data_IF_369619254971
#
_entry.id   IF_369619254971
#
_cell.length_a   1.000
_cell.length_b   1.000
_cell.length_c   1.000
_cell.angle_alpha   90.00
_cell.angle_beta   90.00
_cell.angle_gamma   90.00
#
_symmetry.space_group_name_H-M   'P 1'
#
loop_
_entity.id
_entity.type
_entity.pdbx_description
1 polymer ?
#
# COMPACT_ATOMS: atom_id res chain seq x y z
N UNK A 1 -34.82 5.99 1.61
CA UNK A 1 -34.58 5.71 3.02
C UNK A 1 -33.38 4.59 1.98
N UNK A 2 -32.11 5.02 1.68
CA UNK A 2 -30.95 4.60 1.62
C UNK A 2 -29.87 4.10 2.53
N UNK A 3 -30.09 3.04 3.06
CA UNK A 3 -29.27 2.06 4.12
C UNK A 3 -28.12 2.42 3.25
N UNK A 4 -27.22 3.08 4.44
CA UNK A 4 -25.41 3.21 4.10
C UNK A 4 -25.19 1.86 4.84
N UNK A 5 -24.61 0.56 3.80
CA UNK A 5 -24.07 -0.25 4.07
C UNK A 5 -22.71 -0.14 4.24
N UNK A 6 -22.40 0.06 5.43
CA UNK A 6 -20.56 0.17 5.81
C UNK A 6 -20.55 -0.92 5.58
N UNK A 7 -20.27 -1.92 4.58
CA UNK A 7 -18.94 -3.17 4.61
C UNK A 7 -17.65 -2.33 4.84
N UNK A 8 -17.12 -3.13 6.48
CA UNK A 8 -15.85 -3.44 6.65
C UNK A 8 -15.61 -4.55 5.50
N UNK A 9 -14.36 -3.69 5.32
CA UNK A 9 -13.75 -4.58 4.34
C UNK A 9 -13.85 -6.20 4.79
N UNK A 10 -13.36 -7.08 4.21
CA UNK A 10 -14.01 -8.43 4.76
C UNK A 10 -12.08 -8.80 4.61
N UNK A 11 -11.81 -9.22 5.91
CA UNK A 11 -9.70 -9.69 5.81
C UNK A 11 -9.83 -10.15 4.22
N UNK A 12 -9.55 -9.58 3.54
CA UNK A 12 -8.75 -10.42 1.63
C UNK A 12 -7.91 -11.67 2.26
N UNK A 13 -8.39 -12.65 2.09
CA UNK A 13 -7.70 -14.05 2.36
C UNK A 13 -7.15 -14.17 0.84
N UNK A 14 -5.78 -14.15 0.78
CA UNK A 14 -5.11 -14.12 -0.56
C UNK A 14 -4.40 -15.36 -0.77
N UNK A 15 -4.67 -16.25 -1.69
CA UNK A 15 -4.03 -17.77 -1.92
C UNK A 15 -2.69 -17.26 -3.31
N UNK A 16 -1.25 -16.77 -2.99
CA UNK A 16 -0.87 -16.34 -3.71
C UNK A 16 0.59 -17.45 -5.16
N UNK A 17 -0.58 -18.55 -4.63
CA UNK A 17 -0.41 -19.71 -5.37
C UNK A 17 -0.27 -19.44 -7.01
N UNK A 18 -1.03 -18.69 -7.79
CA UNK A 18 -1.61 -18.51 -8.82
C UNK A 18 -0.10 -17.91 -9.18
N UNK A 19 0.07 -16.76 -8.64
CA UNK A 19 0.65 -15.23 -9.01
C UNK A 19 2.11 -16.23 -8.61
N UNK A 20 2.83 -16.72 -7.99
CA UNK A 20 4.02 -17.34 -8.03
C UNK A 20 4.18 -18.29 -8.92
N UNK A 21 3.41 -19.28 -9.37
CA UNK A 21 3.78 -19.56 -10.22
C UNK A 21 3.95 -18.69 -12.07
N UNK A 22 3.20 -18.02 -11.84
CA UNK A 22 3.56 -17.12 -13.16
C UNK A 22 4.78 -16.24 -12.73
N UNK A 23 5.18 -15.90 -11.76
CA UNK A 23 6.56 -15.47 -11.44
C UNK A 23 7.97 -16.89 -11.78
N UNK A 24 7.15 -17.92 -11.14
CA UNK A 24 8.27 -18.70 -11.33
C UNK A 24 8.32 -19.05 -12.73
N UNK A 25 7.30 -18.62 -14.07
CA UNK A 25 7.25 -19.04 -15.12
C UNK A 25 8.09 -17.98 -16.11
N UNK A 26 8.97 -16.78 -15.14
CA UNK A 26 9.57 -15.53 -15.32
C UNK A 26 7.93 -14.16 -16.25
N UNK A 27 7.12 -14.70 -15.81
CA UNK A 27 6.50 -13.68 -16.29
C UNK A 27 5.55 -12.56 -15.29
N UNK A 28 5.26 -11.34 -15.92
CA UNK A 28 4.71 -10.20 -14.95
C UNK A 28 3.43 -10.36 -14.83
N UNK A 29 2.51 -10.47 -13.57
CA UNK A 29 1.67 -10.74 -13.58
C UNK A 29 0.73 -9.44 -13.70
N UNK A 30 -0.29 -9.04 -13.87
CA UNK A 30 -0.94 -8.30 -13.31
C UNK A 30 -2.58 -8.49 -13.32
N UNK A 31 -2.92 -8.12 -12.06
CA UNK A 31 -4.26 -8.55 -10.81
C UNK A 31 -5.04 -7.65 -11.00
N UNK A 32 -6.13 -8.04 -11.20
CA UNK A 32 -7.66 -6.99 -11.39
C UNK A 32 -7.79 -6.83 -9.36
N UNK A 33 -8.19 -5.60 -9.36
CA UNK A 33 -9.23 -5.69 -7.72
C UNK A 33 -10.24 -6.33 -7.83
N UNK A 34 -10.64 -7.87 -8.47
CA UNK A 34 -11.75 -8.42 -8.72
C UNK A 34 -11.37 -10.12 -8.08
N UNK A 35 -12.55 -9.68 -6.91
CA UNK A 35 -12.22 -11.30 -6.15
C UNK A 35 -13.47 -12.23 -5.97
N UNK A 36 -13.62 -13.35 -5.74
CA UNK A 36 -14.32 -14.40 -5.38
C UNK A 36 -14.96 -14.37 -4.01
N UNK A 37 -16.07 -14.18 -3.59
CA UNK A 37 -16.25 -14.42 -1.83
C UNK A 37 -16.35 -15.97 -1.62
N UNK A 38 -16.26 -16.05 -0.28
CA UNK A 38 -15.55 -17.58 0.46
C UNK A 38 -17.10 -17.79 0.67
N UNK A 39 -17.76 -18.77 0.32
CA UNK A 39 -18.91 -18.79 0.65
C UNK A 39 -20.07 -18.89 0.15
N UNK A 40 -20.34 -17.90 -0.61
CA UNK A 40 -21.39 -17.30 -1.54
C UNK A 40 -20.94 -17.58 -3.40
N UNK A 41 -19.58 -17.33 -3.71
CA UNK A 41 -19.16 -17.54 -4.53
C UNK A 41 -19.33 -16.16 -6.11
N UNK A 42 -20.25 -15.02 -5.07
CA UNK A 42 -20.15 -13.88 -5.38
C UNK A 42 -18.94 -13.63 -6.02
N UNK A 43 -19.15 -12.55 -7.06
CA UNK A 43 -18.04 -12.03 -7.07
C UNK A 43 -18.07 -10.22 -7.32
N UNK A 44 -16.95 -10.06 -5.97
CA UNK A 44 -17.05 -8.66 -5.15
C UNK A 44 -15.67 -7.84 -6.24
N UNK A 45 -16.03 -6.32 -6.39
CA UNK A 45 -14.64 -5.37 -6.35
C UNK A 45 -14.54 -4.79 -4.89
N UNK A 46 -13.07 -5.81 -5.24
CA UNK A 46 -12.17 -4.93 -3.93
C UNK A 46 -11.29 -4.01 -4.25
N UNK A 47 -11.20 -2.74 -2.66
CA UNK A 47 -10.53 -1.86 -2.84
C UNK A 47 -9.00 -2.74 -3.23
N UNK A 48 -8.43 -1.49 -4.51
CA UNK A 48 -6.84 -2.09 -5.51
C UNK A 48 -5.69 -1.81 -4.31
N UNK A 49 -5.98 -1.01 -3.06
CA UNK A 49 -5.08 -0.22 -2.49
C UNK A 49 -5.14 -1.27 -1.40
N UNK A 50 -6.16 -1.65 -1.05
CA UNK A 50 -6.20 -3.51 -0.03
C UNK A 50 -5.63 -4.41 -0.49
N UNK A 51 -6.53 -4.56 -1.74
CA UNK A 51 -6.05 -6.30 -2.45
C UNK A 51 -4.17 -6.41 -2.86
N UNK A 52 -3.46 -4.95 -3.60
CA UNK A 52 -2.15 -5.01 -3.44
C UNK A 52 -1.47 -5.02 -2.37
N UNK A 53 -1.96 -4.27 -1.22
CA UNK A 53 -0.87 -4.74 0.02
C UNK A 53 -1.37 -6.35 1.11
N UNK A 54 -2.61 -6.81 1.03
CA UNK A 54 -2.55 -8.36 0.99
C UNK A 54 -2.18 -9.39 -0.08
N UNK A 55 -1.68 -8.92 -1.58
CA UNK A 55 -1.04 -10.01 -1.76
C UNK A 55 0.41 -9.82 -2.01
N UNK A 56 1.09 -8.47 -1.80
CA UNK A 56 2.16 -8.04 -1.05
C UNK A 56 2.84 -8.90 -0.32
N UNK A 57 1.97 -8.71 1.08
CA UNK A 57 2.14 -9.72 2.61
C UNK A 57 2.62 -11.62 2.13
N UNK A 58 1.26 -11.78 1.36
CA UNK A 58 1.22 -12.76 1.30
C UNK A 58 2.55 -13.72 0.40
N UNK A 59 3.08 -13.01 -0.69
CA UNK A 59 4.00 -13.12 -1.61
C UNK A 59 5.44 -12.99 -0.97
N UNK A 60 5.65 -12.18 0.22
CA UNK A 60 6.49 -11.61 0.77
C UNK A 60 7.43 -10.72 0.25
N UNK A 61 6.29 -10.17 -0.38
CA UNK A 61 6.70 -9.03 -1.34
C UNK A 61 8.28 -7.96 -0.96
N UNK A 62 9.76 -7.38 -1.91
CA UNK A 62 10.46 -6.80 -1.52
C UNK A 62 10.23 -5.49 -1.01
N UNK A 63 9.14 -5.43 -2.05
CA UNK A 63 8.75 -3.93 -1.54
C UNK A 63 7.01 -3.37 -2.60
N UNK A 64 6.19 -2.34 -1.27
CA UNK A 64 5.00 -2.13 -2.38
C UNK A 64 5.11 -0.97 -2.99
N UNK A 65 4.93 -0.62 -4.16
CA UNK A 65 4.26 0.61 -4.49
C UNK A 65 3.22 0.66 -4.83
N UNK A 66 2.58 2.27 -4.70
CA UNK A 66 1.12 2.42 -4.75
C UNK A 66 1.58 3.87 -5.92
N UNK A 67 1.10 3.65 -6.75
CA UNK A 67 0.88 5.04 -7.77
C UNK A 67 -0.45 5.85 -7.61
N UNK A 68 -0.17 7.30 -7.30
CA UNK A 68 -0.85 8.22 -6.88
C UNK A 68 -1.08 9.44 -8.10
N UNK A 69 -2.03 10.53 -7.85
CA UNK A 69 -2.16 11.53 -8.60
C UNK A 69 -1.27 12.91 -7.84
N UNK A 70 -0.89 12.91 -6.89
CA UNK A 70 0.19 13.62 -5.66
C UNK A 70 1.68 13.05 -5.88
N UNK A 71 2.38 13.87 -5.45
CA UNK A 71 3.85 13.80 -5.10
C UNK A 71 4.30 12.90 -3.91
N UNK A 72 3.49 13.12 -3.03
CA UNK A 72 3.50 11.71 -1.93
C UNK A 72 2.76 12.33 -1.12
N UNK A 73 3.24 12.25 0.44
CA UNK A 73 2.27 12.49 1.52
C UNK A 73 3.36 14.24 2.29
N UNK A 74 2.10 15.12 2.13
CA UNK A 74 2.82 16.40 2.90
C UNK A 74 2.25 16.34 4.50
N UNK A 75 3.17 17.21 5.05
CA UNK A 75 2.64 17.34 6.91
C UNK A 75 1.57 18.35 6.70
N UNK A 76 1.88 19.43 6.44
CA UNK A 76 0.57 20.51 6.11
C UNK A 76 0.31 20.88 4.84
N UNK A 77 -0.74 20.37 4.38
CA UNK A 77 -0.94 21.15 2.57
C UNK A 77 -1.21 22.22 2.49
N UNK A 78 -1.39 22.60 3.81
CA UNK A 78 -1.39 23.98 3.67
C UNK A 78 -0.28 25.60 3.46
N UNK A 79 0.36 24.88 4.31
CA UNK A 79 1.69 25.22 4.99
C UNK A 79 2.52 24.96 4.74
N UNK A 80 3.46 23.63 4.29
CA UNK A 80 4.43 23.33 3.20
C UNK A 80 4.25 22.74 1.99
N UNK A 81 4.77 23.08 0.80
CA UNK A 81 5.37 22.02 -0.26
C UNK A 81 6.06 21.13 -0.42
N UNK A 82 6.41 20.39 1.22
CA UNK A 82 7.86 19.80 1.67
C UNK A 82 6.82 18.73 1.68
N UNK A 83 7.23 17.17 0.49
CA UNK A 83 6.76 15.69 0.63
C UNK A 83 7.58 15.65 2.32
N UNK A 84 7.10 14.61 3.13
CA UNK A 84 7.84 13.35 3.81
C UNK A 84 8.44 12.54 3.17
N UNK A 85 9.67 12.60 2.90
CA UNK A 85 10.51 11.35 2.12
C UNK A 85 10.68 9.91 2.19
N UNK A 86 10.43 10.20 3.78
CA UNK A 86 10.42 8.73 4.85
C UNK A 86 9.65 8.91 6.30
N UNK A 87 9.31 7.74 6.61
CA UNK A 87 8.05 7.75 7.57
C UNK A 87 7.91 6.07 7.70
N UNK A 88 8.19 6.53 9.31
CA UNK A 88 8.09 4.94 9.78
C UNK A 88 6.16 4.52 10.17
N UNK A 89 6.25 3.27 10.38
CA UNK A 89 4.79 2.82 10.48
C UNK A 89 3.86 3.33 11.65
N UNK A 90 4.78 3.51 13.14
CA UNK A 90 3.78 4.32 14.39
C UNK A 90 3.61 5.63 13.92
N UNK A 91 4.42 6.28 13.17
CA UNK A 91 4.06 7.42 13.25
C UNK A 91 3.29 7.76 11.98
N UNK A 92 3.47 7.06 10.92
CA UNK A 92 1.91 7.06 10.03
C UNK A 92 0.43 7.14 10.44
N UNK A 93 1.03 5.72 11.58
CA UNK A 93 -0.60 5.38 12.26
C UNK A 93 -1.06 6.82 13.03
N UNK A 94 -0.21 7.32 13.89
CA UNK A 94 -0.85 9.04 14.46
C UNK A 94 -1.00 9.92 13.08
N UNK A 95 -0.54 9.97 11.97
CA UNK A 95 -0.78 10.56 11.30
C UNK A 95 -2.39 9.94 10.30
N UNK A 96 -2.50 9.35 10.25
CA UNK A 96 -4.00 8.76 9.26
C UNK A 96 -4.83 9.55 9.34
N UNK A 97 -5.46 9.78 10.94
CA UNK A 97 -6.85 10.79 11.14
C UNK A 97 -6.35 12.02 10.37
N UNK A 98 -5.73 12.66 10.17
CA UNK A 98 -5.48 13.91 9.90
C UNK A 98 -5.38 13.76 8.12
N UNK A 99 -5.43 13.09 7.34
CA UNK A 99 -4.97 12.94 6.10
C UNK A 99 -6.29 12.77 5.70
N UNK A 100 -6.06 13.84 3.85
CA UNK A 100 -7.31 13.42 3.02
C UNK A 100 -7.94 11.82 3.12
N UNK A 101 -9.50 11.98 2.80
CA UNK A 101 -10.28 10.96 2.47
C UNK A 101 -9.67 10.15 1.42
N UNK A 102 -8.72 10.49 0.31
CA UNK A 102 -8.05 9.89 -1.05
C UNK A 102 -6.63 9.22 -0.72
N UNK A 103 -6.28 9.80 0.32
CA UNK A 103 -4.97 9.66 1.28
C UNK A 103 -5.05 8.25 2.22
N UNK A 104 -5.99 8.08 2.62
CA UNK A 104 -6.20 7.07 3.60
C UNK A 104 -6.12 5.63 3.26
N UNK A 105 -7.04 5.42 2.50
CA UNK A 105 -6.74 3.85 1.95
C UNK A 105 -5.44 3.80 1.38
N UNK A 106 -4.70 4.76 0.58
CA UNK A 106 -3.29 3.97 0.44
C UNK A 106 -2.16 4.16 1.52
N UNK A 107 -2.46 4.52 2.21
CA UNK A 107 -1.44 5.01 3.61
C UNK A 107 -1.85 3.40 4.29
N UNK A 108 -3.14 3.04 4.40
CA UNK A 108 -3.54 2.07 5.37
C UNK A 108 -3.05 0.91 4.29
N UNK A 109 -2.68 0.75 3.16
CA UNK A 109 -2.42 -0.24 2.72
C UNK A 109 -0.75 -0.20 2.91
N UNK A 110 -0.18 1.19 2.56
CA UNK A 110 1.28 0.84 3.15
C UNK A 110 1.40 0.60 4.63
N UNK A 111 1.15 0.82 5.54
CA UNK A 111 0.90 0.61 6.71
C UNK A 111 0.70 -1.06 6.82
N UNK A 112 -0.32 -1.84 6.55
CA UNK A 112 -0.76 -3.01 6.30
C UNK A 112 0.59 -3.42 5.88
N UNK A 113 1.02 -2.90 4.48
CA UNK A 113 2.13 -4.07 3.86
C UNK A 113 3.27 -4.38 4.91
N UNK A 114 3.84 -2.81 5.39
CA UNK A 114 5.42 -2.92 6.40
C UNK A 114 4.72 -3.68 7.82
N UNK A 115 3.52 -3.64 8.04
CA UNK A 115 2.77 -4.62 9.68
C UNK A 115 3.31 -6.12 9.08
N UNK A 116 2.82 -6.17 7.96
CA UNK A 116 2.59 -7.53 7.90
C UNK A 116 3.92 -8.09 6.89
N UNK A 117 5.20 -7.49 7.32
CA UNK A 117 6.14 -7.92 6.93
C UNK A 117 7.12 -7.25 5.66
N UNK A 118 6.81 -6.76 4.34
CA UNK A 118 7.19 -5.86 3.99
C UNK A 118 8.20 -5.41 3.92
N UNK A 119 9.50 -4.65 3.42
CA UNK A 119 10.51 -4.42 3.97
C UNK A 119 9.90 -2.89 3.85
N UNK A 120 9.73 -2.28 3.17
CA UNK A 120 9.16 -0.67 2.73
C UNK A 120 7.91 -1.04 1.68
N UNK A 121 6.89 0.10 1.88
CA UNK A 121 6.20 0.92 0.53
C UNK A 121 6.02 2.47 0.63
N UNK A 122 5.62 2.50 -0.84
CA UNK A 122 6.15 3.39 -1.75
C UNK A 122 5.14 4.32 -1.76
N UNK A 123 4.80 5.76 -2.36
CA UNK A 123 3.70 6.09 -2.61
C UNK A 123 4.26 6.97 -3.23
N UNK A 124 4.14 7.13 -4.84
CA UNK A 124 4.58 7.95 -6.11
C UNK A 124 3.77 8.65 -6.65
N UNK A 125 3.97 9.81 -7.16
CA UNK A 125 3.44 10.28 -8.19
C UNK A 125 3.59 9.59 -9.76
N UNK A 126 2.27 8.73 -10.05
CA UNK A 126 2.70 8.06 -11.08
C UNK A 126 2.20 8.92 -12.16
N UNK A 127 2.08 9.97 -12.43
CA UNK A 127 1.85 11.21 -13.90
C UNK A 127 3.28 11.15 -14.00
N UNK A 128 4.30 11.24 -13.27
CA UNK A 128 5.84 11.66 -13.48
C UNK A 128 6.39 10.44 -14.22
N UNK A 129 6.74 10.32 -15.67
CA UNK A 129 7.72 10.17 -16.18
C UNK A 129 8.53 8.87 -15.92
N UNK A 130 8.72 7.72 -15.60
CA UNK A 130 9.66 6.80 -15.63
C UNK A 130 9.13 6.65 -13.63
N UNK A 131 8.30 7.12 -13.14
CA UNK A 131 8.60 7.15 -11.65
C UNK A 131 9.15 6.39 -10.47
N UNK A 132 8.16 5.05 -10.91
CA UNK A 132 9.17 3.30 -10.73
C UNK A 132 10.36 3.08 -10.83
N UNK A 133 10.89 3.24 -12.23
CA UNK A 133 12.76 3.52 -12.23
C UNK A 133 13.63 4.54 -11.18
N UNK A 134 13.02 5.51 -11.53
CA UNK A 134 13.50 6.67 -10.63
C UNK A 134 13.44 6.14 -9.29
N UNK A 135 12.40 5.75 -8.46
CA UNK A 135 12.41 5.11 -7.29
C UNK A 135 13.28 4.18 -6.78
N UNK A 136 13.03 2.91 -7.90
CA UNK A 136 14.29 1.41 -7.67
C UNK A 136 15.49 1.99 -7.71
N UNK A 137 15.91 3.39 -8.81
CA UNK A 137 17.43 3.39 -9.55
C UNK A 137 18.19 4.25 -9.12
N UNK A 138 17.39 5.60 -7.91
CA UNK A 138 18.21 6.65 -7.58
C UNK A 138 18.18 6.44 -5.87
N UNK A 139 19.31 6.92 -5.74
CA UNK A 139 19.71 6.94 -3.97
C UNK A 139 18.39 7.82 -3.41
N UNK A 140 17.62 9.20 -4.26
CA UNK A 140 17.00 10.10 -3.61
C UNK A 140 15.58 9.89 -3.73
N UNK A 141 15.30 9.02 -4.09
CA UNK A 141 13.23 8.78 -4.33
C UNK A 141 12.84 9.60 -4.89
N UNK A 142 11.47 9.75 -5.11
CA UNK A 142 10.60 10.24 -5.68
C UNK A 142 9.01 10.23 -4.80
N UNK A 143 9.28 10.56 -3.49
CA UNK A 143 7.62 10.01 -3.07
C UNK A 143 8.16 10.24 -1.53
N UNK A 144 7.15 9.40 -0.92
CA UNK A 144 7.38 9.03 0.41
C UNK A 144 7.29 7.77 0.35
N UNK A 145 8.29 7.22 1.26
CA UNK A 145 9.16 5.88 1.78
C UNK A 145 8.64 5.47 3.24
N UNK A 146 7.42 4.09 3.40
CA UNK A 146 6.83 4.01 4.52
C UNK A 146 7.94 2.83 4.83
N UNK A 147 8.22 2.52 6.32
CA UNK A 147 9.42 1.58 6.91
C UNK A 147 8.38 1.09 8.01
N UNK A 148 9.07 -0.27 8.72
CA UNK A 148 8.66 -0.60 9.91
C UNK A 148 8.64 -0.06 11.08
N UNK A 149 7.85 0.20 11.71
CA UNK A 149 8.10 1.08 12.85
C UNK A 149 9.61 0.41 13.84
N UNK A 150 10.54 1.17 13.79
CA UNK A 150 11.72 1.07 14.97
C UNK A 150 10.69 0.18 16.78
N UNK A 151 10.18 -0.72 16.61
CA UNK A 151 10.02 -1.62 17.84
C UNK A 151 11.37 -1.36 18.88
N UNK A 152 11.24 -0.47 19.65
CA UNK A 152 12.14 -0.17 20.78
C UNK A 152 12.32 -1.32 21.32
N UNK A 153 13.61 -1.93 21.51
CA UNK A 153 13.51 -3.51 22.10
C UNK A 153 12.86 -3.56 23.32
N UNK A 154 12.35 -4.79 23.69
CA UNK A 154 12.19 -4.99 25.21
C UNK A 154 13.31 -5.74 25.13
N UNK A 155 14.42 -5.29 25.55
CA UNK A 155 15.25 -6.26 25.90
C UNK A 155 15.44 -5.93 27.95
N UNK A 156 14.22 -7.30 27.62
CA UNK A 156 14.90 -7.72 29.16
C UNK A 156 15.10 -9.25 29.18
#
# INVERSE_FOLDING_TARGET
>A
MVSSVVTRSPAVNTDPSMVEALLDDGRIPVVSSVARGDGDGAVYNVNADTAAAALAVALGAAKLVVLTDVEGLYLDWSASDEVISELDADDLAKLLPSLSAGMIPKMEACLTAVEGGVPSAHVLDGRLSHAILLEIFTDSGIGTMVIPGTSEGNAR
#
